data_IF_584323693575
#
_entry.id   IF_584323693575
#
_cell.length_a   1.000
_cell.length_b   1.000
_cell.length_c   1.000
_cell.angle_alpha   90.00
_cell.angle_beta   90.00
_cell.angle_gamma   90.00
#
_symmetry.space_group_name_H-M   'P 1'
#
loop_
_entity.id
_entity.type
_entity.pdbx_description
1 polymer ?
#
# COMPACT_ATOMS: atom_id res chain seq x y z
N UNK A 1 0.90 -6.93 13.32
CA UNK A 1 2.06 -7.48 14.01
C UNK A 1 1.51 -8.83 14.93
N UNK A 2 1.24 -8.52 16.38
CA UNK A 2 1.26 -9.76 16.82
C UNK A 2 0.00 -10.76 16.32
N UNK A 3 -1.56 -10.42 15.66
CA UNK A 3 -2.48 -11.11 15.31
C UNK A 3 -1.58 -11.80 13.71
N UNK A 4 -1.41 -10.75 13.14
CA UNK A 4 -1.09 -11.24 11.24
C UNK A 4 0.40 -11.95 11.28
N UNK A 5 1.34 -11.89 12.16
CA UNK A 5 2.82 -12.16 11.85
C UNK A 5 2.90 -13.92 12.28
N UNK A 6 1.83 -14.62 13.34
CA UNK A 6 1.73 -16.09 12.91
C UNK A 6 1.12 -16.76 12.24
N UNK A 7 0.22 -15.97 11.59
CA UNK A 7 -0.62 -16.54 10.19
C UNK A 7 0.17 -16.23 8.79
N UNK A 8 0.81 -15.48 8.95
CA UNK A 8 1.78 -15.33 7.76
C UNK A 8 2.96 -15.62 7.62
N UNK A 9 3.61 -16.45 9.18
CA UNK A 9 4.80 -17.41 8.87
C UNK A 9 4.05 -18.77 8.56
N UNK A 10 3.07 -19.29 9.61
CA UNK A 10 2.04 -20.46 9.13
C UNK A 10 2.35 -20.61 7.67
N UNK A 11 1.25 -19.71 6.76
CA UNK A 11 1.08 -19.82 5.56
C UNK A 11 1.81 -19.67 4.65
N UNK A 12 3.68 -19.16 4.86
CA UNK A 12 4.48 -18.92 4.26
C UNK A 12 4.20 -17.09 3.20
N UNK A 13 3.22 -17.05 3.77
CA UNK A 13 3.05 -15.55 3.12
C UNK A 13 3.96 -14.16 3.83
N UNK A 14 4.68 -13.22 2.51
CA UNK A 14 5.39 -12.35 3.00
C UNK A 14 4.34 -11.06 3.27
N UNK A 15 4.56 -9.85 4.74
CA UNK A 15 4.33 -9.15 5.04
C UNK A 15 4.68 -7.88 4.32
N UNK A 16 4.46 -7.12 3.55
CA UNK A 16 4.83 -5.54 2.91
C UNK A 16 3.95 -4.52 3.58
N UNK A 17 4.73 -3.57 4.54
CA UNK A 17 3.91 -2.23 4.78
C UNK A 17 4.86 -0.86 5.32
N UNK A 18 3.97 -0.27 4.94
CA UNK A 18 4.69 1.02 5.22
C UNK A 18 5.01 1.20 6.92
N UNK A 19 4.92 0.87 7.60
CA UNK A 19 4.85 1.14 9.00
C UNK A 19 6.29 1.91 9.34
N UNK A 20 7.06 1.61 8.46
CA UNK A 20 8.60 2.53 9.06
C UNK A 20 8.64 3.58 8.74
N UNK A 21 7.85 4.27 8.19
CA UNK A 21 7.96 6.07 8.51
C UNK A 21 9.04 6.71 8.19
N UNK A 22 9.25 7.34 9.42
CA UNK A 22 10.46 8.27 9.46
C UNK A 22 11.60 7.47 10.11
N UNK A 23 11.01 6.13 11.08
CA UNK A 23 12.40 5.00 11.36
C UNK A 23 12.26 3.64 11.02
N UNK A 24 12.53 3.69 10.10
CA UNK A 24 12.26 2.30 9.81
C UNK A 24 12.72 0.76 10.09
N UNK A 25 14.28 1.45 10.91
CA UNK A 25 15.30 0.44 11.14
C UNK A 25 14.59 0.34 13.06
N UNK A 26 13.93 1.20 13.70
CA UNK A 26 13.38 1.54 14.83
C UNK A 26 12.09 -0.05 14.67
N UNK A 27 11.19 0.03 13.70
CA UNK A 27 10.08 -0.92 13.07
C UNK A 27 10.92 -1.94 12.86
N UNK A 28 11.81 -2.31 12.27
CA UNK A 28 12.55 -3.58 12.43
C UNK A 28 12.67 -4.03 13.60
N UNK A 29 13.39 -3.26 14.67
CA UNK A 29 13.80 -3.94 15.87
C UNK A 29 12.41 -4.46 16.61
N UNK A 30 11.23 -3.61 16.44
CA UNK A 30 9.94 -3.87 17.26
C UNK A 30 9.39 -5.18 16.59
N UNK A 31 9.07 -5.17 15.14
CA UNK A 31 8.73 -6.90 14.55
C UNK A 31 9.53 -7.57 15.38
N UNK A 32 11.32 -7.41 14.90
CA UNK A 32 11.84 -8.99 15.38
C UNK A 32 11.63 -9.13 17.24
N UNK A 33 11.47 -8.21 17.69
CA UNK A 33 11.30 -7.98 19.24
C UNK A 33 9.79 -9.40 19.46
N UNK A 34 8.81 -8.61 18.82
CA UNK A 34 7.51 -9.47 18.69
C UNK A 34 7.72 -10.43 17.78
N UNK A 35 7.96 -11.17 16.69
CA UNK A 35 8.63 -12.27 16.90
C UNK A 35 8.95 -13.25 17.44
N UNK A 36 10.09 -12.61 18.89
CA UNK A 36 10.84 -13.06 19.59
C UNK A 36 10.04 -13.84 20.82
N UNK A 37 8.83 -12.60 20.80
CA UNK A 37 8.29 -13.36 21.83
C UNK A 37 7.38 -14.10 21.77
N UNK A 38 6.30 -14.07 20.41
CA UNK A 38 5.60 -15.07 20.19
C UNK A 38 6.25 -16.55 19.31
N UNK A 39 7.59 -16.64 19.69
CA UNK A 39 8.63 -17.61 19.57
C UNK A 39 8.99 -18.11 17.73
N UNK A 40 8.64 -17.49 17.19
CA UNK A 40 9.13 -17.03 15.81
C UNK A 40 10.41 -16.74 15.79
N UNK A 41 10.94 -17.24 14.52
CA UNK A 41 12.44 -16.62 13.84
C UNK A 41 12.32 -16.34 12.67
N UNK A 42 11.97 -14.87 12.69
CA UNK A 42 12.16 -14.29 10.72
C UNK A 42 13.20 -13.86 10.18
N UNK A 43 13.09 -13.38 9.48
CA UNK A 43 13.25 -12.18 8.43
C UNK A 43 13.28 -10.81 8.06
N UNK A 44 13.44 -9.87 8.24
CA UNK A 44 12.78 -8.42 8.19
C UNK A 44 13.98 -7.40 7.48
N UNK A 45 13.29 -7.45 5.82
CA UNK A 45 13.80 -6.63 4.99
C UNK A 45 13.49 -5.12 5.24
N UNK A 46 14.22 -4.07 5.02
CA UNK A 46 13.87 -2.96 5.13
C UNK A 46 14.35 -2.42 3.77
N UNK A 47 13.63 -1.63 3.06
CA UNK A 47 13.30 -1.48 2.20
C UNK A 47 13.34 0.70 2.10
N UNK A 48 14.56 1.13 2.68
CA UNK A 48 14.60 2.26 2.36
C UNK A 48 15.51 3.26 1.61
N UNK A 49 15.60 4.79 1.66
CA UNK A 49 16.51 5.20 0.55
C UNK A 49 17.99 5.60 1.12
N UNK A 50 19.02 4.86 1.19
CA UNK A 50 19.74 5.39 1.29
C UNK A 50 20.70 7.09 0.68
N UNK A 51 20.71 8.15 1.06
CA UNK A 51 21.36 9.17 0.72
C UNK A 51 22.03 9.17 -0.50
N UNK A 52 21.54 9.52 -1.61
CA UNK A 52 22.47 9.78 -2.91
C UNK A 52 22.90 11.34 -2.14
N UNK A 53 24.52 11.15 -2.50
CA UNK A 53 25.03 12.72 -2.20
C UNK A 53 25.27 12.63 -3.30
N UNK A 54 24.30 13.11 -4.18
CA UNK A 54 24.10 13.99 -5.69
C UNK A 54 24.71 15.24 -5.18
N UNK A 55 26.23 15.10 -5.77
CA UNK A 55 27.25 16.12 -5.40
C UNK A 55 26.73 16.74 -7.11
N UNK A 56 25.58 17.80 -6.75
CA UNK A 56 25.18 18.50 -8.73
C UNK A 56 23.97 19.43 -7.96
N UNK A 57 22.78 18.96 -6.78
CA UNK A 57 21.76 19.26 -6.74
C UNK A 57 21.55 20.58 -6.25
N UNK A 58 22.06 21.78 -6.28
CA UNK A 58 21.98 22.76 -5.85
C UNK A 58 21.37 23.24 -4.99
N UNK A 59 21.11 23.30 -3.56
CA UNK A 59 21.30 24.56 -2.43
C UNK A 59 19.66 24.88 -2.47
N UNK A 60 18.81 24.69 -3.36
CA UNK A 60 17.24 24.97 -3.81
C UNK A 60 16.09 24.09 -2.92
N UNK A 61 16.27 22.52 -2.69
CA UNK A 61 15.63 21.92 -1.81
C UNK A 61 16.31 21.32 -0.46
N UNK A 62 17.23 22.61 0.63
CA UNK A 62 17.97 22.91 1.75
C UNK A 62 17.08 23.51 2.58
N UNK A 63 16.27 24.33 2.18
CA UNK A 63 15.27 25.36 3.28
C UNK A 63 13.96 24.71 3.47
N UNK A 64 13.62 23.71 3.58
CA UNK A 64 12.46 23.31 4.54
C UNK A 64 13.40 22.27 5.32
N UNK A 65 13.35 22.72 6.18
CA UNK A 65 13.73 22.21 7.67
C UNK A 65 13.27 20.38 8.01
N UNK A 66 14.12 19.57 7.90
CA UNK A 66 13.47 18.24 7.74
C UNK A 66 13.43 17.51 6.52
N UNK A 67 14.28 16.41 6.55
CA UNK A 67 14.88 16.08 5.05
C UNK A 67 14.14 15.69 3.57
N UNK A 68 14.74 16.31 2.88
CA UNK A 68 13.10 16.35 1.31
C UNK A 68 12.34 14.84 1.23
N UNK A 69 11.72 14.68 2.03
CA UNK A 69 11.05 13.77 2.03
C UNK A 69 10.50 12.93 1.07
N UNK A 70 11.01 12.49 0.26
CA UNK A 70 10.60 12.09 -1.06
C UNK A 70 9.78 10.45 -0.73
N UNK A 71 8.88 10.03 -1.52
CA UNK A 71 8.41 9.34 -1.27
C UNK A 71 8.50 8.22 -2.37
N UNK A 72 9.51 7.01 -1.73
CA UNK A 72 9.98 5.97 -2.62
C UNK A 72 8.79 5.50 -3.41
N UNK A 73 9.58 4.68 -4.15
CA UNK A 73 8.65 3.67 -5.57
C UNK A 73 8.84 2.17 -5.05
N UNK A 74 8.01 1.01 -5.89
CA UNK A 74 8.00 -0.36 -5.58
C UNK A 74 9.52 -0.75 -5.61
N UNK A 75 10.69 -0.20 -6.72
CA UNK A 75 11.30 -0.73 -6.88
C UNK A 75 12.50 -1.11 -6.29
N UNK A 76 12.27 -0.48 -4.51
CA UNK A 76 13.36 -1.29 -3.25
C UNK A 76 12.72 -2.12 -2.39
N UNK A 77 11.41 -2.27 -2.93
CA UNK A 77 10.62 -3.40 -2.57
C UNK A 77 10.57 -4.90 -3.38
N UNK A 78 10.96 -4.14 -4.67
CA UNK A 78 10.58 -5.41 -5.83
C UNK A 78 12.38 -6.20 -5.46
N UNK A 79 13.45 -5.28 -5.25
CA UNK A 79 14.64 -5.46 -4.88
C UNK A 79 14.80 -6.53 -3.45
N UNK A 80 13.95 -6.22 -2.61
CA UNK A 80 13.75 -6.85 -1.45
C UNK A 80 13.58 -8.43 -1.74
N UNK A 81 12.05 -8.57 -2.14
CA UNK A 81 11.92 -9.96 -2.39
C UNK A 81 12.82 -10.80 -3.46
N UNK A 82 13.19 -10.29 -4.56
CA UNK A 82 13.62 -11.20 -5.47
C UNK A 82 15.50 -11.39 -5.03
N UNK A 83 15.55 -11.12 -3.90
CA UNK A 83 16.76 -11.23 -3.18
C UNK A 83 17.50 -11.91 -2.23
N UNK A 84 16.17 -11.47 -1.17
CA UNK A 84 16.10 -11.94 -0.09
C UNK A 84 14.80 -12.66 0.66
N UNK A 85 13.80 -12.72 0.27
CA UNK A 85 12.46 -13.93 0.16
C UNK A 85 12.39 -13.43 2.03
N UNK A 86 12.32 -12.03 2.60
CA UNK A 86 12.11 -12.19 3.67
C UNK A 86 10.85 -12.62 3.93
N UNK A 87 10.35 -12.89 5.31
CA UNK A 87 9.44 -12.82 6.10
C UNK A 87 8.31 -11.68 6.02
N UNK A 88 8.94 -10.54 6.68
CA UNK A 88 8.38 -9.19 6.51
C UNK A 88 9.30 -7.83 5.45
N UNK A 89 8.52 -6.85 4.95
CA UNK A 89 9.45 -6.12 4.41
C UNK A 89 9.32 -4.79 5.14
N UNK A 90 9.47 -4.17 5.71
CA UNK A 90 8.99 -2.91 6.18
C UNK A 90 9.92 -1.59 4.93
N UNK A 91 8.60 -0.74 4.99
CA UNK A 91 9.60 0.27 3.92
C UNK A 91 9.53 1.49 4.86
N UNK A 92 10.55 2.51 4.27
CA UNK A 92 10.46 3.67 4.77
C UNK A 92 9.13 4.75 3.99
N UNK A 93 9.01 6.00 4.01
CA UNK A 93 7.82 6.69 3.23
C UNK A 93 7.70 6.29 1.74
N UNK A 94 7.09 5.27 1.09
CA UNK A 94 6.76 5.08 -0.28
C UNK A 94 5.30 5.51 -0.73
N UNK A 95 5.32 5.61 -1.77
CA UNK A 95 3.69 6.16 -2.20
C UNK A 95 3.13 4.82 -1.81
N UNK A 96 1.64 4.97 -1.77
CA UNK A 96 0.88 3.87 -0.71
C UNK A 96 0.61 2.67 -2.20
N UNK A 97 0.56 3.27 -3.37
CA UNK A 97 0.34 2.50 -4.59
C UNK A 97 1.77 1.42 -4.48
N UNK A 98 3.02 1.89 -4.58
CA UNK A 98 4.08 1.08 -4.27
C UNK A 98 3.99 -0.01 -3.49
N UNK A 99 3.64 -0.35 -2.35
CA UNK A 99 3.04 -1.49 -1.75
C UNK A 99 2.23 -2.55 -2.65
N UNK A 100 1.53 -1.96 -3.53
CA UNK A 100 0.82 -2.94 -4.33
C UNK A 100 1.35 -3.05 -5.60
N UNK A 101 2.13 -2.28 -6.33
CA UNK A 101 2.65 -2.38 -7.39
C UNK A 101 3.55 -3.35 -7.50
N UNK A 102 4.58 -3.24 -7.04
CA UNK A 102 5.86 -3.77 -6.14
C UNK A 102 5.26 -5.63 -6.48
N UNK A 103 4.34 -6.11 -5.61
CA UNK A 103 4.23 -7.54 -5.75
C UNK A 103 3.24 -7.48 -7.25
N UNK A 104 1.85 -6.77 -7.57
CA UNK A 104 1.03 -7.02 -8.16
C UNK A 104 0.18 -5.97 -9.64
N UNK A 105 1.02 -5.42 -9.45
CA UNK A 105 1.04 -4.07 -10.66
C UNK A 105 0.21 -2.58 -10.52
N UNK A 106 0.06 -1.67 -11.43
CA UNK A 106 -0.77 -0.48 -11.02
C UNK A 106 -1.84 -0.37 -10.70
N UNK A 107 -2.50 -1.00 -11.21
CA UNK A 107 -4.21 -1.03 -11.13
C UNK A 107 -4.75 -1.29 -10.24
N UNK A 108 -4.07 -2.41 -9.70
CA UNK A 108 -4.49 -3.64 -8.28
C UNK A 108 -4.72 -2.25 -7.02
N UNK A 109 -2.89 -2.00 -7.45
CA UNK A 109 -2.37 -0.86 -6.66
C UNK A 109 -3.17 0.50 -5.98
N UNK A 110 -3.57 0.94 -7.19
CA UNK A 110 -5.02 2.13 -7.11
C UNK A 110 -6.36 1.91 -6.55
N UNK A 111 -6.66 0.49 -7.21
CA UNK A 111 -8.11 0.29 -6.74
C UNK A 111 -8.03 -0.06 -4.70
N UNK A 112 -6.78 -0.30 -4.49
CA UNK A 112 -6.82 -0.89 -3.00
C UNK A 112 -6.38 0.49 -2.24
N UNK A 113 -6.06 1.73 -2.53
CA UNK A 113 -5.28 2.93 -1.89
C UNK A 113 -6.69 3.62 -1.38
N UNK A 114 -6.93 4.19 -0.72
CA UNK A 114 -7.57 5.23 0.31
C UNK A 114 -8.96 4.41 0.91
N UNK A 115 -8.36 3.26 1.97
CA UNK A 115 -9.04 2.60 2.79
C UNK A 115 -10.16 1.82 2.08
N UNK A 116 -11.19 2.26 2.61
CA UNK A 116 -12.95 1.84 2.44
C UNK A 116 -13.66 2.15 1.08
N UNK A 117 -12.85 3.35 0.46
CA UNK A 117 -12.61 4.19 -0.40
C UNK A 117 -13.88 3.27 -1.93
N UNK A 118 -12.57 2.11 -1.89
CA UNK A 118 -13.16 0.96 -3.34
C UNK A 118 -14.52 0.40 -2.53
N UNK A 119 -14.85 0.27 -1.33
CA UNK A 119 -16.11 -0.66 -0.65
C UNK A 119 -16.99 0.62 -0.30
N UNK A 120 -17.23 1.88 -0.89
CA UNK A 120 -18.41 2.66 -0.88
C UNK A 120 -18.26 3.91 0.26
N UNK A 121 -16.99 3.78 1.30
CA UNK A 121 -16.79 4.46 2.33
C UNK A 121 -16.30 6.35 1.91
N UNK A 122 -15.98 6.68 0.72
CA UNK A 122 -15.79 8.25 0.83
C UNK A 122 -16.97 8.18 -0.63
N UNK A 123 -17.35 7.39 -1.24
CA UNK A 123 -18.51 6.69 -1.91
C UNK A 123 -19.80 8.10 -2.02
N UNK A 124 -19.60 8.93 -2.97
CA UNK A 124 -20.85 9.98 -2.99
C UNK A 124 -21.57 10.94 -1.29
N UNK A 125 -21.62 12.21 -1.16
CA UNK A 125 -21.17 13.54 -0.27
C UNK A 125 -22.74 12.66 0.70
N UNK A 126 -22.42 13.44 1.97
CA UNK A 126 -23.78 13.04 2.61
C UNK A 126 -24.86 13.84 2.38
N UNK A 127 -26.14 13.16 1.67
CA UNK A 127 -27.33 14.15 1.38
C UNK A 127 -26.99 13.69 -0.25
N UNK A 128 -26.49 12.62 -1.23
CA UNK A 128 -26.92 11.98 -2.15
C UNK A 128 -27.87 11.18 -2.44
N UNK A 129 -29.07 11.56 -3.14
CA UNK A 129 -30.04 10.74 -3.80
C UNK A 129 -29.33 9.28 -4.17
N UNK A 130 -28.43 9.48 -4.87
CA UNK A 130 -28.24 8.24 -5.61
C UNK A 130 -26.95 7.06 -4.81
N UNK A 131 -26.91 7.57 -3.13
CA UNK A 131 -26.19 6.75 -2.42
C UNK A 131 -26.96 5.70 -1.48
N UNK A 132 -26.66 4.59 -1.89
CA UNK A 132 -27.10 3.08 -1.80
C UNK A 132 -27.06 2.57 -0.48
N UNK A 133 -25.77 3.14 0.03
CA UNK A 133 -25.57 2.96 1.70
C UNK A 133 -25.85 3.97 2.79
N UNK A 134 -26.83 3.69 3.60
CA UNK A 134 -27.42 4.23 4.95
C UNK A 134 -26.25 5.02 6.08
N UNK A 135 -26.82 5.77 6.91
CA UNK A 135 -25.85 6.44 7.34
C UNK A 135 -25.30 5.45 8.25
N UNK A 136 -26.27 4.44 9.15
CA UNK A 136 -25.79 3.27 10.55
C UNK A 136 -24.47 2.57 9.48
N UNK A 137 -25.18 2.32 8.06
CA UNK A 137 -24.34 1.08 7.51
C UNK A 137 -22.99 1.62 7.13
N UNK A 138 -22.19 2.98 7.30
CA UNK A 138 -21.06 3.40 6.90
C UNK A 138 -19.93 3.71 8.47
N UNK A 139 -20.64 3.28 9.13
CA UNK A 139 -19.80 2.66 10.42
C UNK A 139 -19.34 0.78 10.57
N UNK A 140 -19.84 0.30 9.33
CA UNK A 140 -19.39 -0.73 8.96
C UNK A 140 -19.14 -1.43 7.43
N UNK A 141 -17.93 -0.58 7.28
CA UNK A 141 -17.49 -0.80 5.91
C UNK A 141 -15.96 -1.89 6.08
N UNK A 142 -15.80 -2.27 5.53
CA UNK A 142 -14.75 -3.10 5.22
C UNK A 142 -13.89 -2.92 4.45
N UNK A 143 -12.57 -3.49 4.34
CA UNK A 143 -11.20 -2.87 3.68
C UNK A 143 -11.17 -3.77 2.72
N UNK A 144 -11.42 -3.52 1.32
CA UNK A 144 -10.93 -4.46 -0.23
C UNK A 144 -9.90 -5.10 0.24
N UNK A 145 -9.74 -6.02 -0.24
CA UNK A 145 -8.59 -6.36 -0.67
C UNK A 145 -8.76 -7.25 -2.14
N UNK A 146 -7.50 -7.72 -3.26
CA UNK A 146 -7.39 -7.74 -4.11
C UNK A 146 -6.78 -9.19 -4.05
N UNK A 147 -7.20 -10.48 -5.49
CA UNK A 147 -6.48 -11.19 -5.97
C UNK A 147 -5.83 -11.22 -7.39
N UNK A 148 -4.32 -11.25 -7.46
CA UNK A 148 -4.54 -11.26 -8.64
C UNK A 148 -3.29 -12.41 -9.55
N UNK A 149 -3.74 -13.05 -10.38
CA UNK A 149 -3.38 -14.01 -11.07
C UNK A 149 -2.09 -13.83 -11.63
N UNK A 150 -1.40 -14.90 -12.23
CA UNK A 150 0.20 -14.73 -12.78
C UNK A 150 -0.16 -14.72 -14.23
N UNK A 151 -1.43 -14.17 -14.89
CA UNK A 151 -2.14 -13.95 -16.25
C UNK A 151 -1.72 -12.51 -15.72
N UNK A 152 -2.31 -12.09 -14.77
CA UNK A 152 -2.61 -10.10 -15.07
C UNK A 152 -4.02 -9.62 -14.57
N UNK A 153 -4.73 -10.97 -14.03
CA UNK A 153 -6.04 -10.98 -13.67
C UNK A 153 -6.25 -10.37 -12.19
N UNK A 154 -7.18 -9.27 -11.96
CA UNK A 154 -7.25 -8.40 -10.63
C UNK A 154 -8.68 -8.96 -10.38
N UNK A 155 -8.64 -9.39 -8.91
CA UNK A 155 -10.14 -9.52 -8.69
C UNK A 155 -10.24 -9.02 -7.13
N UNK A 156 -11.13 -8.06 -7.44
CA UNK A 156 -11.40 -7.15 -6.16
C UNK A 156 -12.61 -7.84 -5.50
N UNK A 157 -12.82 -7.96 -3.66
CA UNK A 157 -13.40 -8.34 -3.26
C UNK A 157 -13.10 -7.87 -1.69
N UNK A 158 -14.21 -7.81 -1.01
CA UNK A 158 -14.37 -7.94 0.47
C UNK A 158 -14.45 -8.77 1.27
N UNK A 159 -14.31 -8.70 2.77
CA UNK A 159 -14.80 -9.84 3.33
C UNK A 159 -16.40 -10.63 3.70
N UNK A 160 -16.44 -11.61 3.64
CA UNK A 160 -17.76 -12.06 3.63
C UNK A 160 -18.21 -11.66 4.67
N UNK A 161 -19.99 -11.13 4.54
CA UNK A 161 -20.52 -10.89 5.58
C UNK A 161 -20.45 -9.02 6.56
N UNK A 162 -19.23 -8.53 6.01
CA UNK A 162 -19.28 -7.61 5.96
C UNK A 162 -19.84 -6.68 5.28
N UNK A 163 -20.14 -5.18 5.95
CA UNK A 163 -20.57 -4.44 5.25
C UNK A 163 -20.16 -3.05 3.89
N UNK A 164 -20.16 -2.40 3.68
CA UNK A 164 -19.76 -2.00 2.47
C UNK A 164 -20.53 -2.16 1.40
N UNK A 165 -20.35 -1.93 -0.06
CA UNK A 165 -20.58 -1.79 -1.51
C UNK A 165 -19.43 -1.76 -2.50
N UNK A 166 -19.49 -2.97 -2.87
CA UNK A 166 -18.24 -3.12 -3.90
C UNK A 166 -19.15 -3.66 -5.17
N UNK A 167 -18.83 -2.94 -6.35
CA UNK A 167 -19.49 -2.90 -7.58
C UNK A 167 -18.90 -1.83 -8.51
N UNK A 168 -19.30 -1.78 -9.38
CA UNK A 168 -18.77 -0.77 -10.89
C UNK A 168 -18.38 0.24 -10.57
N UNK A 169 -19.42 1.23 -9.97
CA UNK A 169 -19.52 2.41 -9.54
C UNK A 169 -18.09 2.67 -8.92
N UNK A 170 -18.49 2.20 -7.67
CA UNK A 170 -17.02 2.33 -6.35
C UNK A 170 -15.68 1.95 -6.95
N UNK A 171 -15.59 0.51 -7.86
CA UNK A 171 -14.35 0.42 -9.05
C UNK A 171 -14.23 1.98 -9.57
N UNK A 172 -15.21 2.76 -10.40
CA UNK A 172 -14.82 3.52 -11.03
C UNK A 172 -14.61 5.12 -10.90
N UNK A 173 -15.45 5.39 -9.61
CA UNK A 173 -15.25 6.22 -8.63
C UNK A 173 -13.89 6.40 -7.92
N UNK A 174 -13.23 5.16 -7.93
CA UNK A 174 -11.87 5.32 -7.04
C UNK A 174 -10.50 5.21 -8.33
N UNK A 175 -11.12 4.96 -9.25
CA UNK A 175 -10.35 4.64 -10.60
C UNK A 175 -10.19 6.56 -10.44
N UNK A 176 -11.09 7.01 -10.74
CA UNK A 176 -11.23 9.02 -11.39
C UNK A 176 -10.05 9.36 -10.17
N UNK A 177 -10.84 8.72 -8.81
CA UNK A 177 -9.93 9.74 -7.75
C UNK A 177 -8.47 9.70 -7.76
N UNK A 178 -8.28 8.51 -8.01
CA UNK A 178 -6.59 8.26 -7.41
C UNK A 178 -5.90 8.53 -9.27
N UNK A 179 -6.28 8.22 -10.52
CA UNK A 179 -5.58 8.55 -11.85
C UNK A 179 -6.51 9.56 -12.28
N UNK A 180 -5.54 10.80 -12.59
CA UNK A 180 -5.73 12.21 -12.83
C UNK A 180 -6.12 12.21 -14.59
N UNK A 181 -5.15 12.04 -15.34
CA UNK A 181 -5.16 11.86 -16.65
C UNK A 181 -4.21 10.10 -17.05
N UNK A 182 -5.22 9.01 -17.60
CA UNK A 182 -5.23 7.79 -17.80
C UNK A 182 -4.28 7.74 -19.07
N UNK A 183 -4.41 8.95 -19.95
CA UNK A 183 -3.16 8.76 -21.25
C UNK A 183 -1.98 9.31 -20.80
N UNK A 184 -1.52 9.72 -19.73
CA UNK A 184 -0.24 10.36 -18.84
C UNK A 184 0.10 10.32 -17.43
N UNK A 185 -0.43 9.44 -16.83
CA UNK A 185 -0.36 9.43 -15.39
C UNK A 185 1.08 8.78 -14.92
N UNK A 186 1.67 10.03 -14.42
CA UNK A 186 3.13 9.82 -13.79
C UNK A 186 2.83 9.21 -12.25
N UNK A 187 3.91 8.58 -12.24
CA UNK A 187 3.93 7.63 -10.64
C UNK A 187 5.41 8.06 -10.70
N UNK A 188 5.95 7.59 -9.37
CA UNK A 188 7.51 7.42 -9.10
C UNK A 188 8.13 6.61 -9.71
N UNK A 189 7.26 4.89 -10.20
CA UNK A 189 7.34 3.69 -10.63
C UNK A 189 7.08 3.84 -12.34
N UNK A 190 5.89 4.23 -12.71
CA UNK A 190 6.14 4.30 -14.51
C UNK A 190 5.28 5.47 -14.62
N UNK A 191 5.31 5.67 -15.39
CA UNK A 191 4.51 6.67 -16.69
C UNK A 191 3.45 5.61 -17.70
N UNK A 192 2.35 5.80 -17.24
CA UNK A 192 1.08 5.26 -18.01
C UNK A 192 0.85 6.13 -19.34
N UNK A 193 0.84 5.37 -20.33
CA UNK A 193 0.64 5.85 -21.48
C UNK A 193 -0.69 4.73 -22.31
N UNK A 194 -1.11 5.66 -22.69
CA UNK A 194 -2.19 4.23 -23.82
C UNK A 194 -1.67 4.62 -25.06
#
# INVERSE_FOLDING_TARGET
MLLLLPLAVERGVCIITNMGATNPFGAQEKVLGIASKLGFSITVGVAHQYAIDIAGLEQHLRNVGGGSSMYLGAATIVRCLEKYKPNVIITSRVVDASLFLAPMGSLAGHLLECGCQLTGGYFMHPGDKHREISLPDLLDLSLPFAEVSSDGKVCVAKADGSGGLLNFSTCAEQLLYEVGDPGAYVTPDVLIKQ
#
